data_IF_443089962505
#
_entry.id   IF_443089962505
#
_cell.length_a   1.000
_cell.length_b   1.000
_cell.length_c   1.000
_cell.angle_alpha   90.00
_cell.angle_beta   90.00
_cell.angle_gamma   90.00
#
_symmetry.space_group_name_H-M   'P 1'
#
loop_
_entity.id
_entity.type
_entity.pdbx_description
1 polymer ?
#
# COMPACT_ATOMS: atom_id res chain seq x y z
N UNK A 1 13.29 42.89 44.13
CA UNK A 1 13.44 41.28 43.96
C UNK A 1 12.58 40.65 43.04
N UNK A 2 11.11 40.67 43.75
CA UNK A 2 10.02 40.02 42.95
C UNK A 2 9.63 39.89 41.53
N UNK A 3 10.14 40.99 41.25
CA UNK A 3 9.17 41.84 39.67
C UNK A 3 10.32 41.18 38.62
N UNK A 4 11.37 40.75 39.19
CA UNK A 4 12.27 39.92 38.29
C UNK A 4 11.98 38.76 37.84
N UNK A 5 11.71 38.19 38.86
CA UNK A 5 11.49 36.75 39.20
C UNK A 5 9.83 36.33 38.61
N UNK A 6 9.25 37.00 38.47
CA UNK A 6 7.81 37.10 38.01
C UNK A 6 7.67 37.22 36.26
N UNK A 7 8.71 38.24 35.88
CA UNK A 7 8.95 38.48 34.42
C UNK A 7 9.83 37.46 34.17
N UNK A 8 10.33 36.53 34.51
CA UNK A 8 11.37 35.36 34.51
C UNK A 8 10.50 34.18 33.93
N UNK A 9 9.29 34.12 35.54
CA UNK A 9 7.90 33.13 35.01
C UNK A 9 7.06 32.98 33.81
N UNK A 10 7.35 34.27 33.89
CA UNK A 10 5.90 34.82 32.69
C UNK A 10 6.80 34.24 31.34
N UNK A 11 7.83 34.98 30.74
CA UNK A 11 8.34 34.73 29.85
C UNK A 11 8.85 33.37 29.74
N UNK A 12 9.19 32.21 31.27
CA UNK A 12 9.17 30.58 30.49
C UNK A 12 7.70 30.04 30.65
N UNK A 13 6.60 30.27 30.63
CA UNK A 13 5.34 30.00 30.81
C UNK A 13 4.77 30.14 29.61
N UNK A 14 5.55 31.62 28.56
CA UNK A 14 5.06 32.05 27.37
C UNK A 14 5.64 30.67 26.10
N UNK A 15 6.89 30.50 26.65
CA UNK A 15 8.03 29.73 25.92
C UNK A 15 7.00 28.08 25.95
N UNK A 16 6.78 27.51 27.32
CA UNK A 16 5.81 26.61 27.01
C UNK A 16 4.52 26.03 26.14
N UNK A 17 3.76 27.32 26.36
CA UNK A 17 2.74 27.58 25.87
C UNK A 17 3.16 27.73 24.17
N UNK A 18 3.95 28.33 23.87
CA UNK A 18 4.85 28.40 22.25
C UNK A 18 4.88 26.67 21.72
N UNK A 19 5.74 25.83 22.62
CA UNK A 19 6.16 24.93 22.60
C UNK A 19 4.85 23.77 22.36
N UNK A 20 4.17 23.29 23.00
CA UNK A 20 2.66 23.17 23.15
C UNK A 20 1.86 23.12 21.61
N UNK A 21 1.92 24.88 21.60
CA UNK A 21 1.26 25.36 20.27
C UNK A 21 1.55 24.72 19.07
N UNK A 22 3.05 24.66 19.12
CA UNK A 22 4.24 24.21 17.82
C UNK A 22 3.81 22.45 17.69
N UNK A 23 3.83 21.86 18.68
CA UNK A 23 3.91 20.50 19.11
C UNK A 23 2.54 19.67 18.60
N UNK A 24 1.43 20.54 18.79
CA UNK A 24 0.18 20.28 18.06
C UNK A 24 -0.58 20.43 17.15
N UNK A 25 0.07 21.70 16.37
CA UNK A 25 0.64 22.11 15.18
C UNK A 25 0.97 20.63 14.21
N UNK A 26 2.07 20.04 15.27
CA UNK A 26 3.13 19.11 13.96
C UNK A 26 2.42 18.03 13.92
N UNK A 27 1.56 17.56 15.16
CA UNK A 27 1.01 16.55 15.29
C UNK A 27 -0.72 16.25 14.74
N UNK A 28 -1.49 17.35 14.45
CA UNK A 28 -2.83 17.61 14.17
C UNK A 28 -2.32 17.65 12.13
N UNK A 29 -1.49 18.91 11.73
CA UNK A 29 -1.83 19.49 10.50
C UNK A 29 -0.54 18.74 9.68
N UNK A 30 0.38 17.74 9.80
CA UNK A 30 2.24 17.51 9.56
C UNK A 30 1.82 16.21 10.03
N UNK A 31 0.73 15.40 10.76
CA UNK A 31 0.67 14.14 10.78
C UNK A 31 0.87 13.03 9.71
N UNK A 32 0.05 13.57 8.62
CA UNK A 32 -0.39 12.65 7.81
C UNK A 32 1.07 12.37 6.62
N UNK A 33 1.33 14.43 6.17
CA UNK A 33 3.18 14.12 5.90
C UNK A 33 4.15 13.38 6.29
N UNK A 34 4.36 13.43 7.68
CA UNK A 34 5.19 12.64 8.17
C UNK A 34 4.98 11.08 8.25
N UNK A 35 3.47 10.51 8.32
CA UNK A 35 3.25 9.39 8.20
C UNK A 35 3.79 8.83 6.43
N UNK A 36 3.05 9.30 5.68
CA UNK A 36 3.73 9.05 4.03
C UNK A 36 5.01 9.17 4.39
N UNK A 37 5.85 9.61 4.82
CA UNK A 37 7.40 9.95 4.28
C UNK A 37 8.25 8.36 4.10
N UNK A 38 8.63 8.49 3.17
CA UNK A 38 8.81 6.99 2.86
C UNK A 38 10.32 6.44 3.41
N UNK A 39 11.03 7.52 3.97
CA UNK A 39 12.21 7.03 5.27
C UNK A 39 11.62 6.75 6.92
N UNK A 40 10.27 6.64 6.62
CA UNK A 40 9.72 5.95 7.98
C UNK A 40 9.36 4.76 8.07
N UNK A 41 10.61 3.84 8.07
CA UNK A 41 10.92 2.71 8.76
C UNK A 41 9.58 1.53 9.48
N UNK A 42 9.31 2.77 10.65
CA UNK A 42 8.72 2.44 11.58
C UNK A 42 7.44 1.68 11.02
N UNK A 43 6.53 2.69 10.01
CA UNK A 43 5.45 2.96 9.60
C UNK A 43 5.12 1.83 8.61
N UNK A 44 6.60 1.43 7.57
CA UNK A 44 6.49 0.19 6.75
C UNK A 44 6.73 -1.22 7.93
N UNK A 45 7.34 -1.11 8.72
CA UNK A 45 6.95 -2.35 9.66
C UNK A 45 5.78 -2.70 9.92
N UNK A 46 5.02 -1.90 10.52
CA UNK A 46 3.61 -1.75 11.17
C UNK A 46 3.01 -2.39 9.91
N UNK A 47 2.52 -1.86 8.85
CA UNK A 47 1.89 -1.71 7.41
C UNK A 47 2.06 -3.69 6.90
N UNK A 48 3.78 -3.97 7.52
CA UNK A 48 3.42 -5.79 7.00
C UNK A 48 3.56 -6.48 7.97
N UNK A 49 3.38 -6.15 8.99
CA UNK A 49 2.81 -6.62 10.52
C UNK A 49 1.51 -7.25 10.14
N UNK A 50 0.65 -6.59 9.01
CA UNK A 50 -0.70 -6.48 9.48
C UNK A 50 -1.09 -7.24 8.05
N UNK A 51 -1.78 -8.44 8.52
CA UNK A 51 -3.00 -9.28 7.41
C UNK A 51 -3.17 -8.60 6.14
N UNK A 52 -2.73 -7.97 4.92
CA UNK A 52 -3.87 -7.12 4.02
C UNK A 52 -4.94 -8.16 3.44
N UNK A 53 -6.10 -7.74 3.47
CA UNK A 53 -7.00 -8.24 2.67
C UNK A 53 -6.48 -8.90 1.29
N UNK A 54 -7.54 -10.21 0.83
CA UNK A 54 -7.43 -10.72 -0.46
C UNK A 54 -7.67 -9.80 -1.59
N UNK A 55 -7.24 -9.78 -2.53
CA UNK A 55 -8.20 -9.36 -4.22
C UNK A 55 -8.63 -10.97 -4.53
N UNK A 56 -9.22 -10.90 -5.41
CA UNK A 56 -10.37 -11.95 -6.00
C UNK A 56 -11.16 -11.21 -6.87
N UNK A 57 -11.21 -12.37 -8.22
CA UNK A 57 -11.79 -11.96 -9.95
C UNK A 57 -12.40 -13.23 -9.75
N UNK A 58 -13.89 -13.13 -9.71
CA UNK A 58 -14.57 -14.82 -10.12
C UNK A 58 -13.93 -15.86 -9.50
N UNK A 59 -14.01 -15.83 -8.44
CA UNK A 59 -13.79 -17.08 -7.23
C UNK A 59 -12.49 -16.99 -7.48
N UNK A 60 -11.05 -16.72 -8.40
CA UNK A 60 -9.76 -16.55 -8.43
C UNK A 60 -9.31 -15.75 -7.55
N UNK A 61 -8.15 -16.01 -6.52
CA UNK A 61 -7.42 -15.17 -5.88
C UNK A 61 -6.15 -14.47 -6.65
N UNK A 62 -6.37 -13.60 -7.28
CA UNK A 62 -5.23 -12.75 -7.66
C UNK A 62 -4.39 -12.07 -6.70
N UNK A 63 -4.39 -11.64 -5.59
CA UNK A 63 -3.04 -11.44 -4.29
C UNK A 63 -3.95 -11.65 -3.39
N UNK A 64 -2.60 -12.29 -2.40
CA UNK A 64 -2.94 -12.61 -1.14
C UNK A 64 -1.91 -12.78 0.00
N UNK A 65 -1.68 -12.31 1.22
CA UNK A 65 -0.87 -12.19 2.24
C UNK A 65 -1.18 -13.45 2.93
N UNK A 66 0.50 -14.22 2.64
CA UNK A 66 0.83 -14.84 3.42
C UNK A 66 1.33 -14.73 4.75
N UNK A 67 1.56 -15.58 5.76
CA UNK A 67 2.53 -15.68 6.84
C UNK A 67 4.07 -15.83 5.96
N UNK A 68 4.94 -15.47 6.59
CA UNK A 68 6.38 -15.90 6.84
C UNK A 68 7.35 -15.69 7.95
N UNK A 69 8.21 -16.40 8.01
CA UNK A 69 9.29 -16.83 8.92
C UNK A 69 10.46 -15.68 8.97
N UNK A 70 10.14 -14.56 8.07
CA UNK A 70 11.29 -13.40 7.62
C UNK A 70 10.99 -12.56 8.38
N UNK A 71 11.74 -11.30 7.82
CA UNK A 71 12.04 -9.68 8.91
C UNK A 71 10.18 -9.66 8.89
N UNK A 72 9.66 -9.60 8.13
CA UNK A 72 8.10 -9.32 8.15
C UNK A 72 7.30 -11.01 8.41
N UNK A 73 6.16 -10.47 9.33
CA UNK A 73 4.97 -11.39 9.54
C UNK A 73 4.28 -11.97 8.43
N UNK A 74 4.55 -10.95 7.26
CA UNK A 74 3.46 -11.31 6.81
C UNK A 74 4.14 -11.28 4.48
N UNK A 75 3.75 -11.49 3.85
CA UNK A 75 4.65 -10.95 2.19
C UNK A 75 3.01 -11.55 1.65
N UNK A 76 3.28 -10.86 0.50
CA UNK A 76 1.60 -10.29 -0.47
C UNK A 76 2.39 -11.04 -1.51
N UNK A 77 1.68 -12.14 -2.19
CA UNK A 77 2.04 -12.95 -3.19
C UNK A 77 0.59 -12.58 -3.76
N UNK A 78 1.13 -13.43 -5.40
CA UNK A 78 0.16 -13.27 -6.91
C UNK A 78 0.17 -14.21 -7.08
N UNK A 79 -0.76 -15.27 -6.61
CA UNK A 79 -0.71 -17.08 -7.40
C UNK A 79 -0.89 -17.11 -8.84
N UNK A 80 -2.31 -15.85 -9.12
CA UNK A 80 -2.49 -16.54 -10.76
C UNK A 80 -2.28 -14.78 -11.66
N UNK A 81 -1.34 -15.99 -12.47
CA UNK A 81 -1.08 -14.79 -13.87
C UNK A 81 -0.24 -13.78 -13.46
N UNK A 82 0.48 -13.41 -12.35
CA UNK A 82 0.99 -12.09 -12.13
C UNK A 82 0.92 -11.19 -13.25
N UNK A 83 1.43 -11.54 -14.42
CA UNK A 83 2.02 -10.35 -15.76
C UNK A 83 0.64 -10.49 -16.42
N UNK A 84 -0.85 -11.35 -16.43
CA UNK A 84 -1.56 -11.03 -17.16
C UNK A 84 -2.69 -9.90 -16.20
N UNK A 85 -2.46 -9.99 -14.72
CA UNK A 85 -3.64 -9.28 -13.83
C UNK A 85 -2.44 -8.21 -13.52
N UNK A 86 -1.06 -7.68 -13.13
CA UNK A 86 -0.62 -6.74 -12.95
C UNK A 86 -1.35 -5.31 -13.36
N UNK A 87 -1.22 -5.16 -14.51
CA UNK A 87 -2.10 -3.98 -15.06
C UNK A 87 -3.04 -3.51 -14.13
N UNK A 88 -3.84 -4.19 -14.15
CA UNK A 88 -5.32 -4.39 -13.18
C UNK A 88 -4.88 -4.02 -11.78
N UNK A 89 -4.75 -5.21 -11.51
CA UNK A 89 -4.34 -5.44 -9.84
C UNK A 89 -3.33 -4.59 -9.05
N UNK A 90 -2.03 -4.35 -9.54
CA UNK A 90 -0.30 -3.50 -9.39
C UNK A 90 -0.08 -4.84 -8.56
N UNK A 91 0.70 -3.76 -8.29
CA UNK A 91 1.82 -4.59 -7.07
C UNK A 91 2.01 -3.85 -5.68
N UNK A 92 2.52 -4.63 -4.49
CA UNK A 92 2.72 -3.67 -3.43
C UNK A 92 4.12 -4.04 -3.03
N UNK A 93 5.01 -2.61 -3.34
CA UNK A 93 6.27 -3.05 -3.11
C UNK A 93 6.43 -1.92 -1.94
N UNK A 94 7.46 -2.09 -1.09
CA UNK A 94 8.56 -1.48 0.03
C UNK A 94 9.46 -0.05 -0.76
N UNK A 95 10.00 -0.71 -1.75
CA UNK A 95 11.05 -0.29 -2.74
C UNK A 95 10.32 0.76 -3.99
N UNK A 96 9.25 0.14 -4.62
CA UNK A 96 8.71 0.91 -5.71
C UNK A 96 7.36 1.57 -5.23
N UNK A 97 6.59 1.61 -4.49
CA UNK A 97 5.66 2.45 -4.06
C UNK A 97 4.24 1.10 -4.43
N UNK A 98 3.04 1.44 -4.32
CA UNK A 98 2.30 0.44 -4.49
C UNK A 98 1.61 0.77 -6.04
N UNK A 99 0.78 0.75 -6.85
CA UNK A 99 0.32 0.66 -8.25
C UNK A 99 -1.10 -0.54 -7.94
N UNK A 100 -2.21 0.24 -9.00
CA UNK A 100 -2.98 -0.15 -9.54
C UNK A 100 -4.63 -0.44 -8.30
N UNK A 101 -5.08 -1.60 -8.27
CA UNK A 101 -6.27 -1.42 -7.01
C UNK A 101 -5.24 -1.90 -5.60
N UNK A 102 -4.20 -2.27 -6.03
CA UNK A 102 -3.18 -2.23 -4.60
C UNK A 102 -3.12 -0.77 -3.93
N UNK A 103 -2.89 0.14 -4.90
CA UNK A 103 -2.75 1.69 -4.51
C UNK A 103 -4.82 2.47 -3.84
N UNK A 104 -4.85 2.08 -4.94
CA UNK A 104 -6.28 2.49 -5.10
C UNK A 104 -7.30 2.40 -3.80
N UNK A 105 -7.40 1.11 -3.23
CA UNK A 105 -7.76 0.65 -2.13
C UNK A 105 -7.01 -0.01 -0.99
N UNK A 106 -6.05 0.96 -0.82
CA UNK A 106 -4.84 0.50 -0.04
C UNK A 106 -5.57 0.80 1.81
N UNK A 107 -6.21 1.29 1.99
CA UNK A 107 -7.22 1.66 2.80
C UNK A 107 -8.02 0.77 3.42
N UNK A 108 -8.75 0.35 2.75
CA UNK A 108 -9.70 -0.74 2.65
C UNK A 108 -8.57 -2.45 2.54
N UNK A 109 -7.74 -2.71 2.39
CA UNK A 109 -6.82 -4.10 2.08
C UNK A 109 -6.19 -3.90 3.25
N UNK A 110 -5.38 -2.95 3.48
CA UNK A 110 -4.20 -2.51 5.14
C UNK A 110 -5.34 -2.31 6.51
N UNK A 111 -7.00 -2.53 6.06
CA UNK A 111 -8.17 -2.38 7.17
C UNK A 111 -7.79 -0.95 8.39
N UNK A 112 -7.50 0.29 7.09
CA UNK A 112 -7.44 1.50 8.11
C UNK A 112 -8.65 1.94 7.99
N UNK A 113 -9.79 1.30 6.95
CA UNK A 113 -10.92 2.42 6.39
C UNK A 113 -11.54 1.94 7.65
N UNK A 114 -12.56 3.40 7.41
CA UNK A 114 -13.75 3.60 8.64
C UNK A 114 -14.72 2.55 8.74
N UNK A 115 -15.09 1.94 7.47
CA UNK A 115 -16.00 0.96 6.72
C UNK A 115 -15.86 -0.07 7.76
N UNK A 116 -14.72 -0.51 8.45
CA UNK A 116 -14.18 -1.39 9.23
C UNK A 116 -13.88 -1.66 10.72
N UNK A 117 -13.82 0.12 10.68
CA UNK A 117 -14.17 0.13 12.46
C UNK A 117 -15.17 -0.88 13.20
N UNK A 118 -16.50 -1.19 13.20
CA UNK A 118 -17.09 -1.96 13.67
C UNK A 118 -15.88 -3.32 13.95
N UNK A 119 -15.39 -3.89 12.60
CA UNK A 119 -14.64 -5.18 12.55
C UNK A 119 -13.54 -5.38 13.49
N UNK A 120 -12.99 -3.99 13.65
CA UNK A 120 -11.36 -3.36 14.51
C UNK A 120 -11.69 -3.53 15.81
N UNK A 121 -12.61 -3.40 16.19
CA UNK A 121 -13.40 -3.31 17.79
C UNK A 121 -13.90 -4.32 18.01
N UNK A 122 -14.51 -4.97 17.46
CA UNK A 122 -14.86 -6.83 17.88
C UNK A 122 -13.47 -7.46 17.65
N UNK A 123 -12.81 -7.17 16.81
CA UNK A 123 -11.50 -7.98 16.45
C UNK A 123 -10.24 -7.64 18.27
N UNK A 124 -10.56 -6.05 18.54
CA UNK A 124 -9.63 -6.29 19.92
C UNK A 124 -10.16 -6.73 21.29
N UNK A 125 -11.39 -6.85 21.16
CA UNK A 125 -12.17 -7.45 22.21
C UNK A 125 -12.14 -9.19 21.89
N UNK A 126 -12.20 -9.68 20.79
CA UNK A 126 -11.56 -11.10 21.09
C UNK A 126 -10.00 -11.24 20.68
N UNK A 127 -8.86 -10.30 20.50
CA UNK A 127 -7.73 -10.80 20.77
C UNK A 127 -7.82 -11.58 19.80
N UNK A 128 -8.35 -10.77 18.58
CA UNK A 128 -7.78 -11.14 16.90
C UNK A 128 -6.82 -10.33 16.21
N UNK A 129 -5.92 -10.63 15.69
CA UNK A 129 -5.01 -9.31 14.76
C UNK A 129 -6.14 -8.67 13.69
N UNK A 130 -6.26 -7.42 13.77
CA UNK A 130 -6.91 -6.73 12.42
C UNK A 130 -6.36 -7.32 11.25
N UNK A 131 -7.37 -8.39 10.25
CA UNK A 131 -7.21 -8.14 9.37
C UNK A 131 -7.87 -7.13 8.05
N UNK A 132 -6.98 -7.08 6.90
CA UNK A 132 -7.45 -5.67 5.69
C UNK A 132 -8.90 -6.68 5.49
N UNK A 133 -9.74 -5.62 4.70
CA UNK A 133 -10.91 -5.79 4.01
C UNK A 133 -10.41 -6.97 2.74
N UNK A 134 -11.37 -8.09 2.27
CA UNK A 134 -11.28 -8.29 0.86
C UNK A 134 -11.68 -7.59 -0.41
N UNK A 135 -11.64 -7.29 -1.69
CA UNK A 135 -12.16 -6.83 -2.34
C UNK A 135 -12.20 -7.98 -3.46
N UNK A 136 -13.43 -7.72 -4.03
CA UNK A 136 -13.63 -8.71 -5.40
C UNK A 136 -13.99 -7.60 -6.30
N UNK A 137 -13.05 -8.03 -7.75
CA UNK A 137 -13.03 -7.40 -8.72
C UNK A 137 -14.04 -7.78 -9.42
N UNK A 138 -14.76 -7.08 -10.22
CA UNK A 138 -15.77 -7.60 -11.46
C UNK A 138 -15.36 -7.91 -12.77
N UNK A 139 -13.89 -8.34 -12.94
CA UNK A 139 -13.22 -8.50 -13.76
C UNK A 139 -13.13 -10.15 -14.10
N UNK A 140 -13.67 -10.33 -15.71
CA UNK A 140 -13.56 -11.69 -15.91
C UNK A 140 -12.10 -12.41 -16.48
N UNK A 141 -11.72 -13.22 -15.09
CA UNK A 141 -10.67 -13.39 -15.07
C UNK A 141 -9.96 -14.62 -16.60
N UNK A 142 -11.09 -15.27 -17.07
CA UNK A 142 -10.67 -16.10 -18.18
C UNK A 142 -10.66 -14.95 -19.78
N UNK A 143 -11.37 -13.56 -19.56
CA UNK A 143 -11.49 -13.04 -20.54
C UNK A 143 -10.16 -12.11 -20.83
N UNK A 144 -9.31 -11.80 -19.49
CA UNK A 144 -8.16 -11.09 -19.01
C UNK A 144 -7.08 -11.88 -19.70
N UNK A 145 -7.25 -13.09 -18.89
CA UNK A 145 -5.96 -14.06 -19.87
C UNK A 145 -5.68 -14.27 -21.14
N UNK A 146 -6.88 -14.71 -22.20
CA UNK A 146 -7.40 -14.55 -23.18
C UNK A 146 -6.89 -13.18 -24.31
N UNK A 147 -7.28 -11.94 -23.59
CA UNK A 147 -6.81 -11.36 -24.18
C UNK A 147 -5.37 -10.23 -23.46
N UNK A 148 -4.35 -10.88 -22.48
CA UNK A 148 -2.81 -10.68 -22.58
C UNK A 148 -2.17 -12.16 -23.31
N UNK A 149 -3.28 -13.03 -23.65
CA UNK A 149 -2.28 -13.99 -24.20
C UNK A 149 -2.17 -14.09 -25.89
N UNK A 150 -3.43 -12.90 -26.56
CA UNK A 150 -3.83 -12.30 -27.67
C UNK A 150 -2.77 -10.83 -28.22
N UNK A 151 -2.19 -10.53 -26.92
CA UNK A 151 -1.31 -8.99 -27.00
C UNK A 151 0.12 -9.85 -27.14
N UNK A 152 -0.06 -10.87 -26.66
CA UNK A 152 1.65 -11.41 -26.64
C UNK A 152 2.48 -12.11 -28.34
N UNK A 153 1.17 -12.50 -28.56
CA UNK A 153 1.26 -13.35 -29.81
C UNK A 153 1.56 -12.26 -30.60
N UNK A 154 0.84 -10.90 -30.97
CA UNK A 154 0.76 -9.75 -31.60
C UNK A 154 2.16 -9.04 -31.35
N UNK A 155 2.68 -9.08 -30.61
CA UNK A 155 3.98 -8.60 -29.80
C UNK A 155 5.19 -9.58 -30.66
N UNK A 156 4.74 -10.68 -30.26
CA UNK A 156 6.07 -12.22 -31.16
C UNK A 156 6.31 -11.64 -32.71
N UNK A 157 5.09 -11.29 -33.13
CA UNK A 157 4.42 -11.28 -34.48
C UNK A 157 5.73 -10.12 -35.05
N UNK A 158 5.05 -8.88 -34.39
CA UNK A 158 5.89 -7.58 -34.64
C UNK A 158 7.08 -7.60 -34.26
N UNK A 159 7.55 -8.19 -33.49
CA UNK A 159 9.21 -8.42 -33.57
C UNK A 159 9.88 -9.69 -34.84
N UNK A 160 9.44 -10.49 -34.98
CA UNK A 160 9.64 -11.17 -35.98
C UNK A 160 9.89 -10.51 -37.75
N UNK A 161 8.57 -9.66 -37.46
CA UNK A 161 8.91 -8.93 -38.72
C UNK A 161 9.79 -7.73 -39.06
N UNK A 162 10.22 -6.67 -37.56
CA UNK A 162 11.35 -5.94 -37.65
C UNK A 162 12.68 -6.51 -37.70
N UNK A 163 12.80 -7.91 -37.15
CA UNK A 163 13.90 -8.98 -37.38
C UNK A 163 13.89 -9.43 -38.44
N UNK A 164 12.73 -9.32 -39.79
CA UNK A 164 13.20 -9.91 -41.01
C UNK A 164 13.78 -8.54 -41.39
N UNK A 165 12.91 -7.76 -41.67
CA UNK A 165 13.29 -6.16 -42.53
C UNK A 165 14.68 -5.90 -42.21
N UNK A 166 15.15 -6.23 -40.58
CA UNK A 166 17.00 -5.49 -41.04
C UNK A 166 17.62 -6.60 -41.59
N UNK A 167 17.12 -8.28 -41.39
CA UNK A 167 18.38 -9.00 -42.14
C UNK A 167 18.27 -8.93 -43.46
N UNK A 168 17.26 -8.25 -44.47
CA UNK A 168 17.14 -7.66 -45.69
C UNK A 168 17.76 -6.55 -46.00
N UNK A 169 18.47 -5.82 -45.32
CA UNK A 169 18.84 -4.61 -45.28
C UNK A 169 20.32 -4.42 -45.25
N UNK A 170 21.37 -5.49 -45.50
CA UNK A 170 22.48 -5.45 -45.62
C UNK A 170 23.28 -6.11 -47.16
N UNK A 171 23.21 -5.50 -48.14
CA UNK A 171 24.39 -5.46 -49.35
C UNK A 171 24.84 -3.99 -49.42
#
# INVERSE_FOLDING_TARGET
MNTAIRRVAVAAMVMVVALLLQLTWVQVFRADELRSDPRNTRMLLDEYSRQRGQITAGGRVLALSLPTEGRFEFERTYPTSPYAFGPTVGYYSLQFATSGIEQSQNSFLNGSDSRLLSQRISGLISGRTPQGGSVELTLNPVAQEVAYAALQRGARTDRSRACGDRACGGR
#
